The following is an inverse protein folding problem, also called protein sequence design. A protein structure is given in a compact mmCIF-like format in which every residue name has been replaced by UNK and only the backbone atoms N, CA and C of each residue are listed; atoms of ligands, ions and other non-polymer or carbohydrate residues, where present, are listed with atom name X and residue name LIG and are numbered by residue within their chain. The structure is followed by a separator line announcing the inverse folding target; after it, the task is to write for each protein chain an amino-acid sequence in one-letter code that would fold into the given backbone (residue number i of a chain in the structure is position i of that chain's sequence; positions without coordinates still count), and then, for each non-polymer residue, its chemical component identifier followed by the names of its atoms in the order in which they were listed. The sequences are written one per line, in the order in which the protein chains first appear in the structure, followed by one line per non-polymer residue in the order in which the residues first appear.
data_IF_226857569766
#
_entry.id   IF_226857569766
#
_cell.length_a   1.000
_cell.length_b   1.000
_cell.length_c   1.000
_cell.angle_alpha   90.00
_cell.angle_beta   90.00
_cell.angle_gamma   90.00
#
_symmetry.space_group_name_H-M   'P 1'
#
loop_
_entity.id
_entity.type
_entity.pdbx_description
1 polymer ?
#
# COMPACT_ATOMS: atom_id res chain seq x y z
N UNK A 1 21.05 -26.88 48.75
CA UNK A 1 20.05 -25.79 48.42
C UNK A 1 19.95 -24.25 47.30
N UNK A 2 19.58 -24.51 46.23
CA UNK A 2 19.34 -23.19 44.87
C UNK A 2 17.81 -23.01 44.88
N UNK A 3 17.17 -21.72 45.05
CA UNK A 3 16.05 -21.25 44.41
C UNK A 3 16.92 -20.51 43.51
N UNK A 4 15.74 -21.10 42.54
CA UNK A 4 15.61 -20.63 41.24
C UNK A 4 14.44 -19.37 40.97
N UNK A 5 15.11 -18.00 40.99
CA UNK A 5 14.18 -17.09 40.98
C UNK A 5 14.01 -17.15 39.74
N UNK A 6 12.48 -17.29 39.59
CA UNK A 6 11.99 -16.99 37.57
C UNK A 6 11.00 -15.90 38.02
N UNK A 7 11.74 -14.71 37.25
CA UNK A 7 11.08 -13.50 36.88
C UNK A 7 10.06 -13.12 35.87
N UNK A 8 8.31 -12.90 35.89
CA UNK A 8 7.90 -12.76 34.73
C UNK A 8 7.95 -11.88 33.24
N UNK A 9 8.14 -12.67 32.41
CA UNK A 9 8.39 -12.04 31.30
C UNK A 9 7.47 -10.36 31.13
N UNK A 10 8.10 -9.61 30.41
CA UNK A 10 7.65 -8.30 30.08
C UNK A 10 6.68 -8.40 29.10
N UNK A 11 5.06 -8.55 29.70
CA UNK A 11 4.16 -8.63 28.48
C UNK A 11 4.12 -7.45 27.82
N UNK A 12 4.36 -7.37 26.19
CA UNK A 12 4.20 -6.23 25.89
C UNK A 12 2.83 -5.96 25.83
N UNK A 13 2.30 -4.86 25.79
CA UNK A 13 0.80 -4.38 26.04
C UNK A 13 0.32 -4.30 24.26
N UNK A 14 -1.09 -4.23 23.97
CA UNK A 14 -1.10 -4.04 22.66
C UNK A 14 -1.92 -2.38 22.98
N UNK A 15 -0.81 -1.58 22.71
CA UNK A 15 -1.48 -0.05 22.27
C UNK A 15 -2.51 0.01 21.79
N UNK A 16 -3.74 0.48 23.33
CA UNK A 16 -5.22 1.05 22.18
C UNK A 16 -5.36 1.85 21.36
N UNK A 17 -5.67 1.62 20.19
CA UNK A 17 -6.26 2.55 18.86
C UNK A 17 -5.81 2.16 17.70
N UNK A 18 -5.00 1.33 17.42
CA UNK A 18 -4.14 1.42 16.16
C UNK A 18 -5.22 -0.11 14.87
N UNK A 19 -5.87 -0.30 14.38
CA UNK A 19 -5.99 -0.88 13.74
C UNK A 19 -5.03 -1.30 12.41
N UNK A 20 -4.00 -2.50 12.10
CA UNK A 20 -3.08 -2.68 11.01
C UNK A 20 -3.87 -1.32 9.25
N UNK A 21 -5.15 -1.25 9.49
CA UNK A 21 -6.08 -0.98 8.31
C UNK A 21 -5.94 0.72 8.44
N UNK A 22 -6.08 0.77 9.49
CA UNK A 22 -5.50 2.40 9.86
C UNK A 22 -4.31 2.92 9.64
N UNK A 23 -3.10 2.15 9.57
CA UNK A 23 -1.74 2.65 9.06
C UNK A 23 -1.90 2.60 7.98
N UNK A 24 -2.34 1.19 6.62
CA UNK A 24 -2.15 1.68 5.26
C UNK A 24 -3.27 2.87 4.70
N UNK A 25 -4.19 3.02 5.61
CA UNK A 25 -5.21 4.25 4.66
C UNK A 25 -4.22 5.23 5.21
N UNK A 26 -3.58 5.68 6.50
CA UNK A 26 -2.96 6.92 6.59
C UNK A 26 -1.61 6.69 5.53
N UNK A 27 -0.91 5.59 5.29
CA UNK A 27 -0.11 5.90 3.92
C UNK A 27 -0.94 6.58 2.31
N UNK A 28 -1.73 5.77 2.45
CA UNK A 28 -2.54 6.40 1.23
C UNK A 28 -2.44 7.71 1.69
N UNK A 29 -2.78 8.40 2.40
CA UNK A 29 -3.46 9.69 2.66
C UNK A 29 -2.06 10.62 2.74
N UNK A 30 -0.71 9.86 2.85
CA UNK A 30 0.05 10.25 2.84
C UNK A 30 0.97 10.30 1.50
N UNK A 31 0.89 9.89 0.19
CA UNK A 31 1.02 9.39 -0.99
C UNK A 31 0.07 10.70 -1.34
N UNK A 32 -1.38 10.74 -1.20
CA UNK A 32 -2.15 11.53 -1.81
C UNK A 32 -1.43 12.75 -1.79
N UNK A 33 -0.90 13.43 -0.81
CA UNK A 33 -0.44 14.72 -0.37
C UNK A 33 0.62 14.93 -0.73
N UNK A 34 1.55 13.97 -0.76
CA UNK A 34 2.99 14.05 -1.38
C UNK A 34 2.22 14.43 -3.00
N UNK A 35 1.65 13.77 -3.84
CA UNK A 35 1.69 13.92 -5.33
C UNK A 35 0.69 15.21 -5.25
N UNK A 36 0.09 15.51 -4.16
CA UNK A 36 -0.63 17.27 -4.56
C UNK A 36 0.23 18.23 -4.47
N UNK A 37 1.12 17.87 -3.27
CA UNK A 37 2.45 19.16 -2.79
C UNK A 37 3.55 19.59 -4.08
N UNK A 38 3.64 18.54 -5.10
CA UNK A 38 4.33 17.70 -6.05
C UNK A 38 3.49 18.75 -7.06
N UNK A 39 2.48 18.39 -7.58
CA UNK A 39 1.57 19.11 -8.82
C UNK A 39 1.32 20.60 -8.56
N UNK A 40 1.46 21.10 -7.38
CA UNK A 40 1.42 22.33 -7.14
C UNK A 40 2.90 23.18 -7.48
N UNK A 41 3.49 22.45 -7.38
CA UNK A 41 5.12 22.90 -7.64
C UNK A 41 5.97 22.60 -8.95
N UNK A 42 5.35 22.14 -9.40
CA UNK A 42 5.61 21.54 -10.67
C UNK A 42 5.16 21.33 -12.02
N UNK A 43 3.70 21.70 -11.62
CA UNK A 43 2.95 22.26 -12.75
C UNK A 43 2.84 21.04 -13.88
N UNK A 44 2.40 19.79 -13.86
CA UNK A 44 2.68 18.54 -14.14
C UNK A 44 1.74 18.53 -15.35
N UNK A 45 1.53 17.48 -16.50
CA UNK A 45 0.19 17.10 -17.23
C UNK A 45 -1.06 16.20 -16.49
N UNK A 46 -0.80 16.14 -15.20
CA UNK A 46 -2.17 15.37 -14.38
C UNK A 46 -2.54 16.31 -13.30
N UNK A 47 -3.83 16.51 -13.22
CA UNK A 47 -4.85 16.84 -12.59
C UNK A 47 -4.93 16.38 -11.08
N UNK A 48 -5.62 17.54 -10.34
CA UNK A 48 -6.26 17.19 -9.04
C UNK A 48 -7.03 15.35 -9.29
N UNK A 49 -7.49 15.19 -9.94
CA UNK A 49 -8.65 14.62 -10.08
C UNK A 49 -8.00 12.98 -10.13
N UNK A 50 -6.90 12.96 -11.42
CA UNK A 50 -6.07 12.16 -11.22
C UNK A 50 -4.88 11.51 -10.14
N UNK A 51 -4.47 12.25 -9.27
CA UNK A 51 -3.92 12.24 -7.93
C UNK A 51 -4.83 11.51 -7.33
N UNK A 52 -6.11 12.13 -6.85
CA UNK A 52 -7.14 11.36 -6.06
C UNK A 52 -7.66 10.21 -6.91
N UNK A 53 -7.66 9.91 -8.22
CA UNK A 53 -7.97 8.53 -8.93
C UNK A 53 -7.25 7.26 -8.27
N UNK A 54 -5.65 7.80 -8.20
CA UNK A 54 -4.74 6.78 -7.95
C UNK A 54 -4.95 6.88 -6.51
N UNK A 55 -5.21 7.69 -5.29
CA UNK A 55 -5.66 7.05 -4.21
C UNK A 55 -6.75 6.21 -4.01
N UNK A 56 -7.69 6.34 -4.78
CA UNK A 56 -8.86 5.78 -4.61
C UNK A 56 -8.98 4.40 -5.35
N UNK A 57 -7.78 4.31 -6.36
CA UNK A 57 -7.21 2.82 -6.82
C UNK A 57 -6.75 1.89 -6.03
N UNK A 58 -5.73 2.32 -5.06
CA UNK A 58 -5.64 1.85 -4.07
C UNK A 58 -6.34 1.73 -2.73
N UNK A 59 -6.55 2.52 -2.13
CA UNK A 59 -8.51 2.94 -1.10
C UNK A 59 -8.75 1.47 -1.67
N UNK A 60 -9.37 1.42 -2.55
CA UNK A 60 -10.51 -0.12 -3.27
C UNK A 60 -9.42 -1.30 -3.11
N UNK A 61 -8.11 -1.11 -3.80
CA UNK A 61 -7.53 -2.13 -3.24
C UNK A 61 -7.49 -2.97 -1.46
N UNK A 62 -7.00 -2.31 -0.84
CA UNK A 62 -7.02 -1.78 0.64
C UNK A 62 -8.19 -2.82 0.63
N UNK A 63 -9.51 -2.45 0.92
CA UNK A 63 -11.06 -3.27 0.92
C UNK A 63 -11.41 -4.38 0.26
N UNK A 64 -10.86 -4.91 -0.95
CA UNK A 64 -10.58 -5.62 -1.73
C UNK A 64 -9.63 -7.12 -1.62
N UNK A 65 -8.58 -6.57 -0.65
CA UNK A 65 -7.41 -7.48 0.18
C UNK A 65 -7.92 -7.89 1.08
N UNK A 66 -8.36 -7.29 1.82
CA UNK A 66 -9.28 -7.38 2.88
C UNK A 66 -10.13 -8.28 2.93
N UNK A 67 -11.14 -8.47 2.10
CA UNK A 67 -12.15 -9.49 1.84
C UNK A 67 -11.89 -10.70 1.14
N UNK A 68 -10.89 -10.58 0.57
CA UNK A 68 -9.98 -11.75 -0.35
C UNK A 68 -10.06 -13.07 1.05
N UNK A 69 -10.46 -14.09 0.56
CA UNK A 69 -10.32 -15.50 1.08
C UNK A 69 -9.18 -16.24 1.02
N UNK A 70 -8.26 -16.22 -0.37
CA UNK A 70 -6.99 -17.20 -0.50
C UNK A 70 -6.62 -16.31 -1.29
N UNK A 71 -4.78 -16.82 -1.68
CA UNK A 71 -4.10 -16.44 -2.39
C UNK A 71 -4.35 -16.19 -3.43
N UNK A 72 -5.27 -17.44 -4.25
CA UNK A 72 -5.36 -16.53 -5.69
C UNK A 72 -6.24 -15.76 -6.03
N UNK A 73 -7.01 -15.41 -4.47
CA UNK A 73 -8.23 -14.06 -5.19
C UNK A 73 -7.23 -13.15 -4.81
N UNK A 74 -6.47 -12.51 -3.63
CA UNK A 74 -5.64 -11.85 -3.31
C UNK A 74 -4.45 -11.49 -4.59
N UNK A 75 -3.49 -12.53 -5.20
CA UNK A 75 -3.56 -11.72 -6.36
C UNK A 75 -4.05 -11.07 -7.98
N UNK A 76 -5.08 -11.83 -7.59
CA UNK A 76 -6.04 -10.95 -8.72
C UNK A 76 -6.60 -9.81 -8.54
N UNK A 77 -6.66 -9.53 -7.27
CA UNK A 77 -6.34 -7.99 -6.69
C UNK A 77 -5.44 -7.25 -6.65
N UNK A 78 -4.52 -7.98 -6.51
CA UNK A 78 -3.05 -7.04 -6.62
C UNK A 78 -3.07 -6.72 -8.34
N UNK A 79 -2.65 -8.03 -9.22
CA UNK A 79 -3.08 -7.81 -10.68
C UNK A 79 -3.77 -6.43 -11.56
N UNK A 80 -5.07 -6.68 -10.91
CA UNK A 80 -6.05 -5.56 -11.08
C UNK A 80 -5.80 -4.39 -10.74
N UNK A 81 -5.33 -4.23 -9.59
CA UNK A 81 -4.59 -2.80 -8.72
C UNK A 81 -3.71 -1.46 -9.80
N UNK A 82 -2.48 -3.40 -9.80
CA UNK A 82 -1.53 -2.69 -10.48
C UNK A 82 -1.94 -1.97 -12.23
N UNK A 83 -2.66 -3.27 -12.91
CA UNK A 83 -3.06 -3.09 -14.02
C UNK A 83 -3.96 -1.34 -14.70
N UNK A 84 -4.98 -1.05 -13.32
CA UNK A 84 -5.33 0.26 -13.38
C UNK A 84 -4.68 1.63 -13.17
N UNK A 85 -3.70 1.14 -12.10
CA UNK A 85 -2.28 2.32 -12.04
C UNK A 85 -1.64 2.65 -13.25
N UNK A 86 -0.96 1.34 -13.82
CA UNK A 86 -0.80 1.47 -15.30
C UNK A 86 -1.42 2.39 -15.99
N UNK A 87 -2.73 1.79 -16.37
CA UNK A 87 -3.57 2.72 -17.36
C UNK A 87 -3.68 4.21 -16.86
N UNK A 88 -3.98 4.28 -15.71
CA UNK A 88 -4.02 6.12 -15.14
C UNK A 88 -2.65 6.69 -15.17
N UNK A 89 -1.64 6.40 -15.07
CA UNK A 89 -0.25 6.68 -15.34
C UNK A 89 -0.29 6.89 -16.84
N UNK A 90 -0.45 6.28 -17.85
CA UNK A 90 -0.67 6.45 -19.40
C UNK A 90 -1.33 7.24 -19.63
N UNK A 91 -2.19 7.29 -19.42
CA UNK A 91 -3.51 8.65 -19.30
C UNK A 91 -2.43 9.98 -19.14
N UNK A 92 -1.89 9.79 -18.30
CA UNK A 92 -1.24 11.25 -17.43
C UNK A 92 0.24 11.04 -18.52
N UNK A 93 0.61 10.42 -19.65
CA UNK A 93 1.85 10.86 -20.53
C UNK A 93 2.78 9.74 -19.25
N UNK A 94 2.73 9.39 -18.65
CA UNK A 94 3.75 8.40 -17.45
C UNK A 94 4.05 9.57 -16.60
N UNK A 95 3.60 10.62 -16.22
CA UNK A 95 3.80 11.69 -15.36
C UNK A 95 3.42 11.38 -14.06
N UNK A 96 2.44 10.62 -13.72
CA UNK A 96 1.30 10.78 -12.52
C UNK A 96 2.09 9.78 -11.17
N UNK A 97 2.81 9.07 -11.45
CA UNK A 97 3.62 7.97 -10.66
C UNK A 97 5.51 7.97 -11.26
N UNK A 98 5.46 8.75 -10.19
CA UNK A 98 7.12 9.10 -10.28
C UNK A 98 7.87 8.56 -9.54
N UNK A 99 9.44 7.95 -9.31
CA UNK A 99 10.57 7.44 -8.51
C UNK A 99 10.01 7.15 -7.64
N UNK A 100 9.41 8.09 -6.57
CA UNK A 100 9.22 7.86 -5.10
C UNK A 100 8.29 7.32 -4.61
N UNK A 101 6.50 7.74 -5.79
CA UNK A 101 5.30 7.51 -5.79
C UNK A 101 5.65 5.81 -6.05
N UNK A 102 6.45 5.44 -6.79
CA UNK A 102 6.79 3.69 -7.44
C UNK A 102 6.89 2.85 -5.96
N UNK A 103 7.92 3.30 -5.43
CA UNK A 103 8.49 2.51 -3.65
C UNK A 103 7.37 2.72 -2.56
N UNK A 104 6.39 3.58 -2.88
CA UNK A 104 5.35 4.01 -1.75
C UNK A 104 4.41 3.24 -1.79
N UNK A 105 3.52 3.21 -3.71
CA UNK A 105 2.83 2.23 -4.18
C UNK A 105 2.96 1.08 -3.81
N UNK A 106 3.99 0.48 -3.86
CA UNK A 106 4.49 -0.94 -3.71
C UNK A 106 4.42 -1.53 -2.93
N UNK A 107 4.84 -0.30 -1.60
CA UNK A 107 4.90 -1.16 -0.11
C UNK A 107 3.73 -0.98 0.22
N UNK A 108 3.11 -0.04 0.00
CA UNK A 108 1.12 -0.36 0.69
C UNK A 108 1.08 -1.75 0.12
N UNK A 109 1.04 -1.82 -1.30
CA UNK A 109 0.28 -3.33 -2.05
C UNK A 109 0.76 -4.65 -1.21
N UNK A 110 2.17 -4.72 -1.40
CA UNK A 110 2.56 -5.56 -0.47
C UNK A 110 2.75 -5.66 0.70
N UNK A 111 2.64 -5.01 1.53
CA UNK A 111 1.79 -4.65 3.29
C UNK A 111 0.81 -5.27 3.27
N UNK A 112 0.00 -4.50 2.41
CA UNK A 112 -1.61 -5.44 2.69
C UNK A 112 -1.54 -6.68 2.33
N UNK A 113 -1.21 -7.13 1.15
CA UNK A 113 -1.07 -8.42 1.18
C UNK A 113 -0.68 -9.61 1.97
N UNK A 114 1.02 -9.36 2.46
CA UNK A 114 1.64 -9.30 4.03
C UNK A 114 0.82 -9.94 4.75
N UNK A 115 0.05 -8.85 5.46
CA UNK A 115 -0.65 -9.38 6.43
C UNK A 115 -1.87 -10.19 6.04
N UNK A 116 -2.16 -10.48 5.14
CA UNK A 116 -3.25 -11.75 4.37
C UNK A 116 -2.53 -13.30 4.78
N UNK A 117 -1.03 -13.33 5.21
CA UNK A 117 -0.12 -14.15 4.89
C UNK A 117 -0.09 -14.72 3.17
N UNK A 118 -0.75 -13.50 2.04
CA UNK A 118 -0.22 -14.30 0.80
C UNK A 118 1.08 -14.06 0.47
N UNK A 119 2.39 -13.36 0.61
CA UNK A 119 3.54 -13.47 0.53
C UNK A 119 4.23 -12.84 1.72
N UNK A 120 5.31 -12.55 1.43
CA UNK A 120 6.33 -11.98 2.42
C UNK A 120 6.62 -10.68 2.36
N UNK A 121 6.60 -10.19 3.32
CA UNK A 121 6.82 -8.30 3.15
C UNK A 121 8.22 -7.65 2.18
N UNK A 122 9.01 -9.00 2.24
CA UNK A 122 10.49 -8.35 1.15
C UNK A 122 9.78 -9.15 -0.36
N UNK A 123 9.08 -10.04 -0.45
CA UNK A 123 8.52 -10.24 -2.10
C UNK A 123 7.96 -9.29 -2.39
N UNK A 124 7.99 -8.93 -3.89
CA UNK A 124 7.53 -8.01 -4.65
C UNK A 124 6.58 -8.48 -5.45
N UNK A 125 5.57 -8.68 -5.10
CA UNK A 125 4.28 -9.48 -5.98
C UNK A 125 4.03 -8.70 -6.91
N UNK A 126 4.26 -7.26 -7.05
CA UNK A 126 3.29 -6.33 -7.75
C UNK A 126 4.29 -6.67 -9.58
N UNK A 127 5.82 -6.87 -9.18
CA UNK A 127 7.05 -6.39 -10.37
C UNK A 127 5.92 -7.38 -11.93
N UNK A 128 5.37 -8.35 -11.74
CA UNK A 128 4.96 -9.26 -12.97
C UNK A 128 4.29 -8.23 -13.93
N UNK A 129 2.82 -7.87 -13.21
CA UNK A 129 2.53 -6.33 -14.17
C UNK A 129 2.73 -4.94 -14.06
N UNK A 130 3.99 -4.78 -13.86
CA UNK A 130 4.16 -3.17 -13.24
C UNK A 130 4.82 -2.70 -14.49
N UNK A 131 3.89 -1.84 -15.47
CA UNK A 131 4.82 -0.72 -16.35
C UNK A 131 5.60 0.14 -16.17
N UNK A 132 4.94 0.71 -14.77
CA UNK A 132 5.59 2.14 -14.13
C UNK A 132 5.94 3.50 -15.00
#
# INVERSE_FOLDING_TARGET
MAVASCTPGTGNSPQAGYTADSVLLRQVRELEQSMLSYMRRANPSYGQKDVRRCAAIITRYLEQMDRSAAVAQGMEVVKAAILELNALNEKCDGQLIETEEREQIATIIINASARKGYNTPDEDITEPWREW
#
